data_IF_744484685615
#
_entry.id   IF_744484685615
#
_cell.length_a   1.000
_cell.length_b   1.000
_cell.length_c   1.000
_cell.angle_alpha   90.00
_cell.angle_beta   90.00
_cell.angle_gamma   90.00
#
_symmetry.space_group_name_H-M   'P 1'
#
loop_
_entity.id
_entity.type
_entity.pdbx_description
1 polymer ?
#
# COMPACT_ATOMS: atom_id res chain seq x y z
N UNK A 1 13.22 0.61 7.44
CA UNK A 1 11.56 1.10 6.98
C UNK A 1 11.62 2.34 6.63
N UNK A 2 11.13 3.37 5.74
CA UNK A 2 10.35 4.53 6.28
C UNK A 2 8.85 4.53 6.82
N UNK A 3 8.94 5.63 7.93
CA UNK A 3 7.98 5.50 8.23
C UNK A 3 7.20 6.95 8.66
N UNK A 4 7.96 7.97 8.32
CA UNK A 4 7.54 9.76 8.07
C UNK A 4 7.39 9.19 6.60
N UNK A 5 6.53 10.42 5.97
CA UNK A 5 6.28 10.53 4.18
C UNK A 5 7.31 10.57 3.55
N UNK A 6 7.40 10.14 2.99
CA UNK A 6 8.56 9.88 1.68
C UNK A 6 8.09 10.55 0.29
N UNK A 7 6.39 10.15 -0.08
CA UNK A 7 6.34 10.70 -1.14
C UNK A 7 6.38 12.38 -0.70
N UNK A 8 6.67 13.41 -2.14
CA UNK A 8 6.45 14.52 -2.14
C UNK A 8 5.46 14.97 -1.78
N UNK A 9 4.53 14.36 -3.02
CA UNK A 9 2.69 14.93 -2.85
C UNK A 9 1.52 13.76 -2.63
N UNK A 10 1.94 13.39 -1.35
CA UNK A 10 1.10 12.10 -0.92
C UNK A 10 -0.41 11.89 -0.77
N UNK A 11 -0.73 13.55 -0.63
CA UNK A 11 -2.63 13.66 -1.04
C UNK A 11 -2.73 13.33 -2.51
N UNK A 12 -2.07 14.04 -3.56
CA UNK A 12 -2.40 13.29 -5.17
C UNK A 12 -2.26 12.05 -5.17
N UNK A 13 -1.29 11.41 -4.81
CA UNK A 13 -0.99 9.64 -5.23
C UNK A 13 -2.34 9.14 -4.39
N UNK A 14 -2.92 9.34 -3.13
CA UNK A 14 -4.12 8.79 -2.20
C UNK A 14 -5.23 9.15 -2.96
N UNK A 15 -5.42 10.20 -3.77
CA UNK A 15 -6.12 10.65 -4.92
C UNK A 15 -6.22 9.66 -5.74
N UNK A 16 -5.43 9.31 -6.39
CA UNK A 16 -4.97 8.41 -7.80
C UNK A 16 -5.71 7.09 -7.24
N UNK A 17 -5.22 6.55 -5.89
CA UNK A 17 -5.89 5.20 -5.26
C UNK A 17 -7.17 4.92 -5.19
N UNK A 18 -7.52 6.25 -4.80
CA UNK A 18 -8.98 6.15 -4.75
C UNK A 18 -9.97 6.07 -5.70
N UNK A 19 -9.66 7.12 -6.79
CA UNK A 19 -9.80 7.69 -7.95
C UNK A 19 -9.95 6.06 -8.97
N UNK A 20 -8.94 5.30 -8.75
CA UNK A 20 -8.51 3.60 -8.85
C UNK A 20 -9.38 2.39 -8.41
N UNK A 21 -9.96 2.72 -7.82
CA UNK A 21 -11.27 2.09 -6.97
C UNK A 21 -12.86 2.53 -6.82
N UNK A 22 -12.71 3.48 -7.75
CA UNK A 22 -14.31 4.26 -8.06
C UNK A 22 -14.87 2.95 -8.85
N UNK A 23 -16.34 2.59 -8.55
CA UNK A 23 -16.75 2.00 -9.51
C UNK A 23 -16.63 0.39 -9.49
N UNK A 24 -15.64 -0.35 -8.59
CA UNK A 24 -15.37 -1.30 -8.67
C UNK A 24 -16.06 -1.98 -7.34
N UNK A 25 -16.69 -3.44 -7.85
CA UNK A 25 -16.84 -4.15 -6.55
C UNK A 25 -15.38 -4.66 -5.38
N UNK A 26 -16.54 -4.18 -3.82
CA UNK A 26 -15.70 -4.99 -2.94
C UNK A 26 -14.33 -6.10 -3.34
N UNK A 27 -14.28 -7.32 -3.86
CA UNK A 27 -13.65 -8.23 -4.33
C UNK A 27 -12.60 -7.60 -5.57
N UNK A 28 -13.37 -6.33 -6.80
CA UNK A 28 -12.88 -6.24 -7.56
C UNK A 28 -11.79 -5.20 -6.77
N UNK A 29 -11.96 -4.43 -5.69
CA UNK A 29 -11.06 -3.37 -5.15
C UNK A 29 -9.98 -4.32 -4.41
N UNK A 30 -10.36 -5.34 -3.43
CA UNK A 30 -9.22 -6.48 -3.07
C UNK A 30 -8.19 -6.45 -4.11
N UNK A 31 -8.80 -7.46 -5.00
CA UNK A 31 -8.24 -7.73 -6.43
C UNK A 31 -7.06 -6.59 -7.08
N UNK A 32 -7.43 -5.62 -6.68
CA UNK A 32 -6.78 -4.16 -7.52
C UNK A 32 -5.03 -3.93 -6.09
N UNK A 33 -5.72 -3.91 -4.91
CA UNK A 33 -5.14 -3.88 -3.69
C UNK A 33 -3.96 -4.78 -3.61
N UNK A 34 -4.51 -6.01 -3.73
CA UNK A 34 -3.00 -7.70 -4.09
C UNK A 34 -2.29 -7.37 -5.14
N UNK A 35 -2.89 -6.58 -6.82
CA UNK A 35 -2.04 -6.49 -7.17
C UNK A 35 -1.09 -5.07 -7.46
N UNK A 36 -1.73 -4.36 -7.13
CA UNK A 36 -0.79 -2.87 -6.68
C UNK A 36 0.45 -3.20 -5.42
N UNK A 37 0.27 -4.25 -4.38
CA UNK A 37 0.96 -4.47 -3.48
C UNK A 37 1.88 -5.34 -4.16
N UNK A 38 2.05 -6.34 -4.69
CA UNK A 38 3.13 -6.88 -5.90
C UNK A 38 3.79 -6.20 -6.96
N UNK A 39 3.04 -4.55 -7.09
CA UNK A 39 3.74 -4.25 -8.17
C UNK A 39 4.70 -3.12 -7.29
N UNK A 40 4.00 -2.77 -6.30
CA UNK A 40 5.20 -1.91 -5.35
C UNK A 40 6.48 -2.55 -4.69
N UNK A 41 6.08 -4.12 -4.47
CA UNK A 41 7.09 -5.04 -4.04
C UNK A 41 8.03 -5.00 -5.10
N UNK A 42 7.68 -5.26 -6.18
CA UNK A 42 8.87 -4.91 -7.55
C UNK A 42 9.65 -3.52 -7.33
N UNK A 43 8.98 -3.00 -7.37
CA UNK A 43 9.97 -1.09 -7.66
C UNK A 43 10.82 -1.34 -6.28
N UNK A 44 10.25 -1.82 -4.94
CA UNK A 44 11.27 -1.46 -4.21
C UNK A 44 12.69 -2.63 -3.65
N UNK A 45 12.04 -3.82 -3.99
CA UNK A 45 13.53 -5.01 -4.68
C UNK A 45 14.26 -5.35 -3.76
N UNK A 46 13.81 -5.04 -2.33
CA UNK A 46 14.42 -5.50 -1.10
C UNK A 46 13.36 -6.12 0.29
N UNK A 47 13.73 -7.57 0.08
CA UNK A 47 13.03 -8.42 0.94
C UNK A 47 12.90 -8.14 2.72
N UNK A 48 14.27 -7.83 2.50
CA UNK A 48 13.69 -7.41 4.65
C UNK A 48 13.28 -5.93 4.96
N UNK A 49 12.96 -4.95 3.32
CA UNK A 49 12.03 -3.58 3.81
C UNK A 49 10.51 -4.10 3.78
N UNK A 50 10.46 -5.11 2.78
CA UNK A 50 8.92 -5.81 2.64
C UNK A 50 8.34 -6.40 3.81
N UNK A 51 9.43 -7.19 4.25
CA UNK A 51 9.01 -8.03 5.86
C UNK A 51 8.90 -6.94 6.74
N UNK A 52 9.55 -6.04 7.35
CA UNK A 52 9.21 -4.40 7.95
C UNK A 52 8.09 -4.11 7.80
N UNK A 53 7.56 -3.74 6.41
CA UNK A 53 6.46 -2.77 6.25
C UNK A 53 5.24 -3.93 6.71
N UNK A 54 4.75 -5.45 6.64
CA UNK A 54 4.06 -6.14 6.71
C UNK A 54 4.08 -6.00 8.60
N UNK A 55 5.20 -6.17 8.92
CA UNK A 55 5.57 -6.51 10.15
C UNK A 55 4.60 -5.41 10.90
N UNK A 56 4.88 -3.68 10.70
CA UNK A 56 4.08 -2.75 11.06
C UNK A 56 2.79 -2.52 10.64
N UNK A 57 2.17 -3.14 9.09
CA UNK A 57 0.99 -2.60 9.49
C UNK A 57 0.33 -4.15 10.09
N UNK A 58 0.79 -4.76 10.34
CA UNK A 58 0.09 -5.95 11.40
C UNK A 58 -0.25 -5.28 12.94
N UNK A 59 0.87 -4.27 13.30
CA UNK A 59 1.01 -3.93 14.36
C UNK A 59 0.29 -2.96 14.50
N UNK A 60 -0.23 -2.12 13.52
CA UNK A 60 -1.39 -1.05 13.32
C UNK A 60 -2.55 -1.68 13.64
N UNK A 61 -2.93 -2.73 12.76
CA UNK A 61 -4.63 -3.43 13.06
C UNK A 61 -4.71 -3.64 14.38
N UNK A 62 -3.86 -4.00 14.94
CA UNK A 62 -3.79 -4.97 16.02
C UNK A 62 -3.72 -3.80 17.29
N UNK A 63 -3.01 -2.94 17.01
CA UNK A 63 -3.43 -1.85 18.12
C UNK A 63 -4.52 -0.37 17.93
N UNK A 64 -4.95 -0.76 17.07
CA UNK A 64 -6.32 0.05 16.27
C UNK A 64 -7.56 -0.59 16.96
#
# INVERSE_FOLDING_TARGET
MKTTPNLQDADGFYEQLLDAHQGLSRESSELLNARLILLLANQVGDARVLGDCVAAARDTVMSA
#
